data_IF_309412528653
#
_entry.id   IF_309412528653
#
_cell.length_a   1.000
_cell.length_b   1.000
_cell.length_c   1.000
_cell.angle_alpha   90.00
_cell.angle_beta   90.00
_cell.angle_gamma   90.00
#
_symmetry.space_group_name_H-M   'P 1'
#
loop_
_entity.id
_entity.type
_entity.pdbx_description
1 polymer ?
#
# COMPACT_ATOMS: atom_id res chain seq x y z
N UNK A 1 10.34 -19.90 1.61
CA UNK A 1 9.90 -21.46 2.18
C UNK A 1 8.84 -22.27 1.54
N UNK A 2 8.41 -21.99 0.68
CA UNK A 2 7.60 -23.07 -0.14
C UNK A 2 7.95 -22.77 -2.00
N UNK A 3 8.84 -21.58 -2.08
CA UNK A 3 8.16 -21.24 -3.82
C UNK A 3 7.11 -21.48 -4.53
N UNK A 4 5.95 -21.51 -3.84
CA UNK A 4 4.71 -21.52 -4.37
C UNK A 4 3.39 -21.01 -3.52
N UNK A 5 2.32 -20.62 -4.00
CA UNK A 5 1.09 -20.09 -3.29
C UNK A 5 0.82 -20.98 -2.65
N UNK A 6 0.00 -21.17 -1.56
CA UNK A 6 -0.62 -21.75 -0.54
C UNK A 6 -2.07 -22.25 -1.28
N UNK A 7 -2.56 -22.16 -2.17
CA UNK A 7 -3.99 -22.39 -2.89
C UNK A 7 -3.65 -22.16 -4.42
N UNK A 8 -3.91 -22.53 -5.24
CA UNK A 8 -3.51 -22.55 -6.71
C UNK A 8 -4.39 -23.43 -7.34
N UNK A 9 -4.56 -22.85 -8.44
CA UNK A 9 -5.71 -23.85 -9.47
C UNK A 9 -5.92 -22.90 -10.77
N UNK A 10 -5.79 -23.59 -11.91
CA UNK A 10 -5.60 -23.05 -13.43
C UNK A 10 -7.47 -21.97 -13.73
N UNK A 11 -8.34 -22.32 -13.07
CA UNK A 11 -9.43 -22.12 -13.28
C UNK A 11 -9.63 -21.22 -11.85
N UNK A 12 -10.00 -20.05 -12.24
CA UNK A 12 -10.40 -18.89 -10.91
C UNK A 12 -11.04 -19.32 -9.75
N UNK A 13 -12.63 -19.56 -10.86
CA UNK A 13 -13.65 -19.64 -9.73
C UNK A 13 -13.34 -20.77 -8.67
N UNK A 14 -12.36 -21.74 -9.07
CA UNK A 14 -11.66 -22.84 -8.09
C UNK A 14 -10.89 -22.23 -7.63
N UNK A 15 -10.03 -21.40 -7.56
CA UNK A 15 -9.25 -20.58 -6.87
C UNK A 15 -10.20 -20.35 -5.89
N UNK A 16 -10.70 -19.22 -6.04
CA UNK A 16 -11.63 -18.72 -5.00
C UNK A 16 -11.80 -19.74 -3.88
N UNK A 17 -12.83 -20.79 -4.61
CA UNK A 17 -13.45 -21.76 -3.58
C UNK A 17 -12.65 -22.17 -2.73
N UNK A 18 -10.98 -22.16 -3.24
CA UNK A 18 -10.16 -22.59 -2.58
C UNK A 18 -9.18 -22.02 -1.49
N UNK A 19 -9.62 -20.61 -1.67
CA UNK A 19 -9.19 -19.85 -0.87
C UNK A 19 -9.76 -19.06 0.02
N UNK A 20 -11.40 -19.60 -0.17
CA UNK A 20 -12.64 -19.09 0.74
C UNK A 20 -12.22 -20.51 1.82
N UNK A 21 -12.67 -22.16 1.50
CA UNK A 21 -13.26 -22.86 2.03
C UNK A 21 -11.92 -23.80 2.57
N UNK A 22 -10.69 -23.87 1.83
CA UNK A 22 -10.46 -25.12 2.06
C UNK A 22 -8.64 -24.82 2.67
N UNK A 23 -8.50 -25.68 3.76
CA UNK A 23 -7.57 -25.38 4.35
C UNK A 23 -6.01 -25.07 4.54
N UNK A 24 -5.07 -24.71 4.65
CA UNK A 24 -3.90 -24.55 3.96
C UNK A 24 -2.90 -25.96 4.37
N UNK A 25 -2.10 -25.96 2.98
CA UNK A 25 -1.57 -27.86 3.19
C UNK A 25 -0.27 -27.59 3.21
N UNK A 26 0.49 -28.19 3.78
CA UNK A 26 1.89 -28.20 3.92
C UNK A 26 2.46 -29.55 3.31
N UNK A 27 3.35 -29.32 2.30
CA UNK A 27 4.61 -30.27 2.07
C UNK A 27 5.09 -31.33 2.64
N UNK A 28 4.82 -32.35 2.85
CA UNK A 28 5.43 -33.50 3.18
C UNK A 28 6.85 -33.68 3.45
N UNK A 29 7.37 -33.17 2.09
CA UNK A 29 9.11 -33.40 1.86
C UNK A 29 9.83 -31.97 2.77
N UNK A 30 9.42 -31.26 2.73
CA UNK A 30 9.82 -29.90 3.62
C UNK A 30 9.70 -30.01 5.01
N UNK A 31 10.85 -29.83 5.92
CA UNK A 31 10.78 -29.86 7.14
C UNK A 31 10.39 -28.14 7.59
N UNK A 32 9.23 -28.20 7.99
CA UNK A 32 9.02 -27.17 8.76
C UNK A 32 8.76 -26.88 10.28
N UNK A 33 9.17 -26.27 11.02
CA UNK A 33 8.87 -26.14 12.31
C UNK A 33 7.35 -25.59 12.75
N UNK A 34 7.38 -26.42 13.96
CA UNK A 34 5.81 -26.06 13.78
C UNK A 34 5.61 -25.12 15.06
N UNK A 35 6.17 -24.05 14.79
CA UNK A 35 5.73 -22.86 15.06
C UNK A 35 5.58 -21.98 14.23
N UNK A 36 6.65 -21.86 12.91
CA UNK A 36 6.06 -21.90 11.48
C UNK A 36 4.94 -21.88 10.89
N UNK A 37 4.30 -23.47 11.18
CA UNK A 37 3.11 -24.33 11.04
C UNK A 37 1.95 -23.03 11.40
N UNK A 38 2.35 -23.11 12.85
CA UNK A 38 0.86 -22.25 13.69
C UNK A 38 0.81 -21.00 13.30
N UNK A 39 1.95 -19.81 12.88
CA UNK A 39 2.02 -18.92 12.29
C UNK A 39 1.07 -18.55 10.99
N UNK A 40 1.83 -19.23 10.07
CA UNK A 40 1.12 -19.46 8.90
C UNK A 40 -0.80 -19.77 8.58
N UNK A 41 -0.93 -20.30 9.50
CA UNK A 41 -2.03 -21.14 9.65
C UNK A 41 -3.31 -20.00 10.39
N UNK A 42 -2.93 -19.24 11.37
CA UNK A 42 -3.34 -18.74 11.87
C UNK A 42 -3.09 -17.14 11.25
N UNK A 43 -1.95 -16.96 10.11
CA UNK A 43 -2.68 -16.10 9.17
C UNK A 43 -3.71 -16.13 8.13
N UNK A 44 -3.60 -17.15 8.00
CA UNK A 44 -4.29 -18.02 6.72
C UNK A 44 -5.86 -18.26 6.87
N UNK A 45 -6.47 -17.93 8.52
CA UNK A 45 -7.87 -18.02 9.19
C UNK A 45 -8.46 -17.17 8.28
N UNK A 46 -9.48 -18.17 8.00
CA UNK A 46 -10.73 -17.89 6.89
C UNK A 46 -11.98 -16.49 7.89
N UNK A 47 -11.97 -17.01 9.12
CA UNK A 47 -12.71 -16.46 9.71
C UNK A 47 -11.78 -15.02 10.50
N UNK A 48 -12.17 -13.37 9.65
CA UNK A 48 -11.37 -12.63 9.91
C UNK A 48 -11.34 -11.68 11.29
N UNK A 49 -11.81 -12.55 12.21
CA UNK A 49 -12.24 -11.57 13.63
C UNK A 49 -11.20 -13.56 14.74
N UNK A 50 -10.96 -14.08 13.74
CA UNK A 50 -10.04 -15.16 14.90
C UNK A 50 -8.57 -15.53 13.67
N UNK A 51 -8.59 -14.36 12.77
CA UNK A 51 -7.34 -14.29 12.11
C UNK A 51 -6.07 -13.73 13.12
N UNK A 52 -4.97 -14.21 13.34
CA UNK A 52 -3.78 -13.54 13.96
C UNK A 52 -4.00 -12.34 13.88
N UNK A 53 -3.74 -11.45 14.32
CA UNK A 53 -3.80 -9.86 14.26
C UNK A 53 -4.87 -9.42 13.98
N UNK A 54 -6.21 -10.02 13.98
CA UNK A 54 -7.48 -9.15 14.07
C UNK A 54 -7.71 -8.27 14.64
N UNK A 55 -7.26 -8.60 16.18
CA UNK A 55 -7.43 -7.73 17.26
C UNK A 55 -6.49 -6.83 17.73
N UNK A 56 -4.84 -7.18 17.76
CA UNK A 56 -3.72 -6.60 17.84
C UNK A 56 -2.65 -6.72 17.58
N UNK A 57 -2.15 -6.01 16.42
CA UNK A 57 -0.54 -6.07 15.66
C UNK A 57 0.22 -7.47 16.84
N UNK A 58 0.42 -7.11 17.84
CA UNK A 58 1.32 -7.62 18.37
C UNK A 58 1.34 -9.20 18.82
N UNK A 59 -0.14 -9.29 18.34
CA UNK A 59 -0.31 -11.17 18.31
C UNK A 59 0.62 -12.06 17.09
N UNK A 60 1.13 -10.84 16.34
CA UNK A 60 1.89 -11.47 15.12
C UNK A 60 3.16 -11.42 15.63
N UNK A 61 3.87 -10.54 16.39
CA UNK A 61 5.01 -9.92 16.57
C UNK A 61 5.85 -10.85 18.05
N UNK A 62 4.43 -11.08 18.99
CA UNK A 62 4.78 -12.10 20.25
C UNK A 62 4.77 -13.78 19.47
N UNK A 63 4.19 -13.71 18.80
CA UNK A 63 4.09 -15.16 18.19
C UNK A 63 5.58 -15.98 18.39
N UNK A 64 5.52 -17.27 18.74
CA UNK A 64 6.75 -18.15 19.14
C UNK A 64 7.86 -17.90 17.91
N UNK A 65 6.85 -17.99 16.76
CA UNK A 65 7.84 -18.47 15.51
C UNK A 65 9.30 -16.85 15.75
N UNK A 66 8.35 -15.29 16.19
CA UNK A 66 9.67 -14.64 16.10
C UNK A 66 10.49 -14.62 17.66
N UNK A 67 9.98 -15.71 18.37
CA UNK A 67 10.93 -15.35 19.77
C UNK A 67 12.35 -15.42 19.71
N UNK A 68 12.54 -14.45 20.53
CA UNK A 68 14.47 -13.67 20.14
C UNK A 68 14.47 -12.83 18.94
N UNK A 69 13.45 -12.34 17.85
CA UNK A 69 13.55 -10.61 17.38
C UNK A 69 14.05 -10.03 18.50
N UNK A 70 14.78 -9.02 18.07
CA UNK A 70 14.58 -7.89 18.57
C UNK A 70 14.09 -6.98 17.76
N UNK A 71 12.61 -6.53 17.73
CA UNK A 71 11.79 -5.70 16.77
C UNK A 71 12.17 -4.44 16.66
N UNK A 72 13.13 -3.80 17.92
CA UNK A 72 13.66 -2.33 18.24
C UNK A 72 14.90 -2.04 17.25
N UNK A 73 15.57 -3.24 17.43
CA UNK A 73 16.42 -3.23 16.20
C UNK A 73 16.42 -3.13 14.71
N UNK A 74 15.54 -4.12 14.49
CA UNK A 74 15.33 -5.04 13.52
C UNK A 74 14.57 -3.23 12.83
N UNK A 75 13.85 -2.12 13.35
CA UNK A 75 12.96 -1.73 12.70
C UNK A 75 14.80 -0.04 12.66
N UNK A 76 15.44 -0.17 13.33
CA UNK A 76 16.52 0.87 13.15
C UNK A 76 17.31 0.15 12.59
N UNK A 77 17.30 -0.97 11.63
CA UNK A 77 17.96 -1.48 10.61
C UNK A 77 19.55 -1.84 10.72
N UNK A 78 19.41 -2.04 12.15
CA UNK A 78 20.80 -3.06 13.17
C UNK A 78 20.76 -4.20 12.95
N UNK A 79 19.98 -5.27 12.71
CA UNK A 79 19.87 -6.69 12.04
C UNK A 79 20.66 -6.79 11.04
N UNK A 80 21.53 -7.46 10.39
CA UNK A 80 21.89 -7.59 9.58
C UNK A 80 21.03 -8.76 8.25
N UNK A 81 20.91 -8.19 7.17
CA UNK A 81 19.96 -9.10 6.44
C UNK A 81 20.57 -10.70 5.73
N UNK A 82 19.80 -11.41 6.44
CA UNK A 82 20.27 -12.87 5.89
C UNK A 82 21.15 -12.97 4.18
N UNK A 83 20.70 -12.12 3.47
CA UNK A 83 21.21 -12.03 2.28
C UNK A 83 21.01 -10.76 1.89
N UNK A 84 22.96 -10.84 0.91
CA UNK A 84 23.08 -8.99 0.53
C UNK A 84 23.04 -8.85 -0.88
N UNK A 85 22.67 -8.62 -1.97
CA UNK A 85 22.44 -8.83 -3.56
C UNK A 85 24.36 -8.26 -3.47
N UNK A 86 24.80 -9.06 -4.82
CA UNK A 86 26.01 -8.55 -5.23
C UNK A 86 26.12 -7.32 -6.32
N UNK A 87 26.08 -6.52 -5.77
CA UNK A 87 26.05 -4.88 -6.44
C UNK A 87 27.11 -4.53 -7.97
N UNK A 88 27.98 -5.27 -7.69
CA UNK A 88 29.06 -5.35 -9.12
C UNK A 88 28.47 -6.02 -10.27
N UNK A 89 27.94 -6.80 -10.20
CA UNK A 89 27.58 -7.68 -11.76
C UNK A 89 26.27 -7.07 -12.11
N UNK A 90 26.16 -5.98 -11.68
CA UNK A 90 24.37 -5.45 -11.91
C UNK A 90 24.37 -4.12 -12.61
N UNK A 91 25.61 -3.65 -12.93
CA UNK A 91 25.49 -2.31 -13.67
C UNK A 91 25.39 -2.23 -14.79
N UNK A 92 24.70 -3.31 -15.42
CA UNK A 92 23.88 -3.62 -16.97
C UNK A 92 22.64 -4.03 -16.04
N UNK A 93 22.13 -3.74 -14.77
CA UNK A 93 20.33 -3.64 -14.88
C UNK A 93 20.34 -2.66 -13.65
N UNK A 94 21.15 -1.42 -13.59
CA UNK A 94 20.10 -0.18 -13.64
C UNK A 94 19.35 0.45 -14.37
N UNK A 95 18.31 -0.26 -14.46
CA UNK A 95 16.92 0.62 -14.89
C UNK A 95 17.55 2.77 -14.04
N UNK A 96 17.95 2.88 -15.06
CA UNK A 96 17.89 4.05 -14.93
C UNK A 96 16.84 5.22 -14.72
N UNK A 97 15.24 4.39 -13.39
CA UNK A 97 14.38 4.91 -13.58
C UNK A 97 14.96 6.46 -12.83
N UNK A 98 15.05 7.36 -13.84
CA UNK A 98 14.48 8.69 -13.56
C UNK A 98 13.54 9.07 -13.27
N UNK A 99 13.02 9.08 -11.74
CA UNK A 99 11.74 9.04 -10.80
C UNK A 99 11.27 11.01 -11.96
N UNK A 100 11.99 11.33 -11.79
CA UNK A 100 12.04 12.78 -12.62
C UNK A 100 11.29 12.59 -13.80
N UNK A 101 11.50 11.88 -14.89
CA UNK A 101 10.65 11.91 -15.74
C UNK A 101 9.60 10.94 -15.95
N UNK A 102 9.48 10.46 -15.16
CA UNK A 102 8.44 9.37 -14.89
C UNK A 102 6.96 10.40 -14.26
N UNK A 103 7.43 11.14 -13.22
CA UNK A 103 6.39 12.49 -12.80
C UNK A 103 6.32 13.25 -13.98
N UNK A 104 6.98 13.85 -14.66
CA UNK A 104 7.01 14.78 -15.54
C UNK A 104 6.59 14.52 -17.07
N UNK A 105 6.37 12.90 -17.46
CA UNK A 105 5.40 12.81 -18.41
C UNK A 105 4.70 13.44 -18.71
N UNK A 106 4.64 14.46 -19.55
CA UNK A 106 3.63 15.63 -20.25
C UNK A 106 2.88 14.63 -21.14
N UNK A 107 1.42 14.07 -20.77
CA UNK A 107 0.52 13.11 -21.87
C UNK A 107 0.16 13.91 -23.48
N UNK A 108 0.70 13.51 -24.06
CA UNK A 108 0.04 14.19 -25.66
C UNK A 108 -1.12 14.73 -25.34
N UNK A 109 -1.26 15.78 -25.95
CA UNK A 109 -3.41 16.15 -25.86
C UNK A 109 -3.64 14.51 -26.96
N UNK A 110 -4.66 14.47 -26.25
CA UNK A 110 -5.83 13.52 -27.12
C UNK A 110 -6.05 13.80 -28.34
N UNK A 111 -5.42 13.06 -29.55
CA UNK A 111 -5.46 13.32 -30.73
C UNK A 111 -6.86 13.39 -31.04
N UNK A 112 -7.79 14.17 -31.33
CA UNK A 112 -8.64 14.68 -31.55
C UNK A 112 -10.21 13.59 -32.60
N UNK A 113 -9.37 12.45 -32.82
CA UNK A 113 -9.98 11.39 -33.32
C UNK A 113 -11.08 10.45 -33.12
N UNK A 114 -10.87 10.28 -31.57
CA UNK A 114 -11.81 9.12 -30.80
C UNK A 114 -13.09 9.46 -30.45
N UNK A 115 -13.25 11.22 -30.61
CA UNK A 115 -14.36 11.62 -30.09
C UNK A 115 -15.91 11.94 -30.98
N UNK A 116 -15.93 11.14 -32.49
CA UNK A 116 -17.14 10.93 -32.87
C UNK A 116 -18.12 10.25 -32.28
N UNK A 117 -17.70 8.89 -31.72
CA UNK A 117 -18.65 8.33 -31.40
C UNK A 117 -19.52 8.29 -30.10
N UNK A 118 -19.05 9.00 -29.47
CA UNK A 118 -19.98 9.47 -27.94
C UNK A 118 -20.04 11.33 -28.25
N UNK A 119 -21.29 11.44 -28.38
CA UNK A 119 -21.67 12.50 -28.96
C UNK A 119 -21.30 13.98 -28.02
N UNK A 120 -19.93 13.91 -27.17
CA UNK A 120 -19.32 15.18 -26.83
C UNK A 120 -19.27 16.28 -27.89
N UNK A 121 -19.85 17.22 -27.80
CA UNK A 121 -19.39 18.44 -28.53
C UNK A 121 -18.60 19.14 -27.76
N UNK A 122 -17.13 19.82 -28.44
CA UNK A 122 -16.53 20.49 -27.74
C UNK A 122 -17.12 22.08 -27.46
N UNK A 123 -17.40 22.24 -26.38
CA UNK A 123 -18.02 23.78 -25.95
C UNK A 123 -17.04 25.08 -25.84
N UNK A 124 -16.71 24.96 -27.04
CA UNK A 124 -16.54 26.56 -27.36
C UNK A 124 -17.45 27.88 -28.19
N UNK A 125 -17.92 28.48 -27.81
CA UNK A 125 -19.03 29.65 -28.55
C UNK A 125 -20.00 29.85 -27.35
N UNK A 126 -19.62 31.04 -26.54
CA UNK A 126 -19.95 32.61 -26.38
C UNK A 126 -19.67 33.36 -25.55
N UNK A 127 -19.22 34.82 -25.83
CA UNK A 127 -18.96 36.14 -25.94
C UNK A 127 -18.55 36.05 -24.00
N UNK A 128 -17.29 36.80 -24.38
CA UNK A 128 -16.82 37.88 -23.01
C UNK A 128 -18.01 38.91 -21.96
N UNK A 129 -17.72 38.99 -21.01
CA UNK A 129 -17.88 40.27 -20.32
C UNK A 129 -16.55 40.98 -20.06
N UNK A 130 -16.17 42.19 -19.90
CA UNK A 130 -14.96 43.32 -20.00
C UNK A 130 -14.25 43.21 -18.57
N UNK A 131 -13.19 43.48 -18.29
CA UNK A 131 -12.40 43.45 -17.15
C UNK A 131 -12.76 44.49 -16.60
N UNK A 132 -12.71 44.54 -14.90
CA UNK A 132 -12.24 45.02 -13.25
C UNK A 132 -11.49 43.97 -12.85
N UNK A 133 -10.81 45.36 -12.16
CA UNK A 133 -9.46 45.58 -11.77
C UNK A 133 -9.77 44.60 -9.90
N UNK A 134 -10.10 43.33 -10.34
CA UNK A 134 -9.37 42.49 -9.30
C UNK A 134 -9.71 41.09 -9.95
N UNK A 135 -9.34 40.24 -10.26
CA UNK A 135 -9.82 38.96 -11.53
C UNK A 135 -9.70 38.12 -10.53
N UNK A 136 -10.28 37.47 -9.97
CA UNK A 136 -11.50 36.73 -10.29
C UNK A 136 -11.50 35.70 -10.88
N UNK A 137 -12.67 34.79 -11.27
CA UNK A 137 -13.27 33.96 -10.99
C UNK A 137 -13.42 33.32 -11.64
N UNK A 138 -14.49 31.79 -11.26
CA UNK A 138 -14.53 30.55 -12.69
C UNK A 138 -13.89 29.08 -12.00
N UNK A 139 -14.92 28.40 -11.53
CA UNK A 139 -14.82 26.99 -11.91
C UNK A 139 -16.00 26.24 -11.03
N UNK A 140 -16.80 26.77 -10.79
CA UNK A 140 -18.35 26.02 -10.23
C UNK A 140 -18.38 24.66 -11.32
N UNK A 141 -17.73 23.67 -10.78
CA UNK A 141 -17.74 22.32 -11.09
C UNK A 141 -17.30 21.44 -12.55
N UNK A 142 -16.36 20.81 -11.50
CA UNK A 142 -15.33 19.85 -12.39
C UNK A 142 -14.52 18.90 -11.20
N UNK A 143 -14.81 18.05 -11.71
CA UNK A 143 -14.62 16.79 -10.41
C UNK A 143 -13.39 16.99 -9.59
N UNK A 144 -12.92 17.28 -8.31
CA UNK A 144 -12.09 17.31 -7.26
C UNK A 144 -10.83 17.17 -7.97
N UNK A 145 -10.30 18.81 -8.14
CA UNK A 145 -8.70 19.10 -7.76
C UNK A 145 -8.09 17.87 -6.63
N UNK A 146 -7.37 17.10 -6.68
CA UNK A 146 -6.35 16.21 -6.12
C UNK A 146 -5.14 17.55 -6.36
N UNK A 147 -5.25 18.60 -5.17
CA UNK A 147 -4.11 19.08 -5.27
C UNK A 147 -3.07 18.37 -4.33
N UNK A 148 -2.02 17.64 -4.35
CA UNK A 148 -1.18 17.41 -3.30
C UNK A 148 -0.37 18.55 -2.57
N UNK A 149 -1.29 19.58 -1.55
CA UNK A 149 -0.40 19.74 -0.77
C UNK A 149 0.60 19.38 0.21
N UNK A 150 1.87 18.57 0.05
CA UNK A 150 2.63 18.52 1.01
C UNK A 150 2.88 19.58 1.85
N UNK A 151 2.18 19.56 2.54
CA UNK A 151 2.21 20.41 3.98
C UNK A 151 3.93 19.76 4.36
N UNK A 152 4.39 21.02 4.66
CA UNK A 152 5.94 20.66 4.66
C UNK A 152 6.07 20.62 6.03
N UNK A 153 5.39 20.20 6.72
CA UNK A 153 5.39 19.37 8.15
C UNK A 153 5.63 17.39 7.55
N UNK A 154 6.37 17.29 8.02
CA UNK A 154 6.85 15.79 7.89
C UNK A 154 5.94 15.03 8.51
N UNK A 155 4.25 15.26 8.43
CA UNK A 155 3.15 13.97 9.03
C UNK A 155 3.08 13.06 8.37
N UNK A 156 4.19 12.66 7.75
CA UNK A 156 3.75 11.56 6.97
C UNK A 156 5.12 10.52 7.56
N UNK A 157 5.94 10.99 8.23
CA UNK A 157 6.97 10.02 8.69
C UNK A 157 6.50 10.07 10.08
N UNK A 158 5.69 8.81 10.38
CA UNK A 158 5.77 8.66 11.57
C UNK A 158 7.26 7.92 12.50
N UNK A 159 7.21 8.69 13.39
CA UNK A 159 9.08 8.27 14.27
C UNK A 159 8.91 7.33 14.18
N UNK A 160 9.48 6.25 13.92
CA UNK A 160 10.37 4.66 13.89
C UNK A 160 10.14 4.35 15.03
N UNK A 161 10.42 4.74 16.02
CA UNK A 161 9.76 4.49 17.62
C UNK A 161 8.05 4.64 18.02
N UNK A 162 7.58 5.38 17.30
CA UNK A 162 6.05 5.39 17.56
C UNK A 162 5.57 4.67 16.79
N UNK A 163 5.83 3.68 15.53
CA UNK A 163 5.26 2.70 14.72
C UNK A 163 5.57 1.42 15.70
N UNK A 164 6.60 0.56 16.24
CA UNK A 164 6.67 -0.16 17.20
C UNK A 164 5.89 -0.07 18.40
N UNK A 165 5.77 1.12 19.25
CA UNK A 165 4.44 1.92 20.28
C UNK A 165 3.28 1.47 19.59
N UNK A 166 2.69 1.89 18.33
CA UNK A 166 1.30 1.69 17.80
C UNK A 166 1.15 -0.26 17.71
N UNK A 167 2.21 -0.49 17.12
CA UNK A 167 2.07 -2.00 17.28
C UNK A 167 2.09 -3.16 18.43
N UNK A 168 2.48 -2.68 19.77
CA UNK A 168 2.66 -2.94 20.91
C UNK A 168 1.27 -2.66 21.63
N UNK A 169 1.24 -1.26 21.55
CA UNK A 169 -0.45 -0.42 22.37
C UNK A 169 -1.67 -1.00 21.95
N UNK A 170 -2.01 -0.99 20.55
CA UNK A 170 -3.01 -1.13 19.97
C UNK A 170 -3.57 0.12 20.09
N UNK A 171 -2.73 1.30 19.90
CA UNK A 171 -3.38 2.64 19.48
C UNK A 171 -3.20 2.70 18.09
N UNK A 172 -4.61 2.88 17.34
CA UNK A 172 -4.61 3.00 16.03
C UNK A 172 -3.34 4.41 15.81
N UNK A 173 -2.95 4.64 14.96
CA UNK A 173 -1.96 5.52 14.20
C UNK A 173 -2.98 6.85 14.18
N UNK A 174 -2.55 7.99 14.95
CA UNK A 174 -3.70 8.84 15.34
C UNK A 174 -4.22 9.64 13.49
N UNK A 175 -4.69 9.56 13.35
CA UNK A 175 -5.55 10.24 12.09
C UNK A 175 -6.99 10.25 12.21
N UNK A 176 -7.67 10.60 13.76
CA UNK A 176 -8.49 10.91 14.14
C UNK A 176 -8.69 11.23 15.04
N UNK A 177 -8.07 12.29 15.80
CA UNK A 177 -8.18 13.71 16.46
C UNK A 177 -8.31 14.83 15.80
N UNK A 178 -9.10 15.54 15.06
CA UNK A 178 -9.18 16.65 14.16
C UNK A 178 -10.97 16.75 14.16
N UNK A 179 -11.70 16.53 14.79
CA UNK A 179 -13.11 16.95 14.91
C UNK A 179 -14.08 17.17 16.10
N UNK A 180 -12.86 17.13 17.28
CA UNK A 180 -13.67 16.80 18.54
C UNK A 180 -13.22 18.35 19.39
N UNK A 181 -12.76 19.27 19.44
CA UNK A 181 -12.92 20.28 20.07
C UNK A 181 -13.23 21.59 18.74
N UNK A 182 -14.49 21.80 18.98
CA UNK A 182 -14.92 22.85 18.91
C UNK A 182 -16.29 23.19 18.98
N UNK A 183 -16.75 23.99 20.25
CA UNK A 183 -17.86 23.88 20.94
C UNK A 183 -19.20 24.03 20.14
#
# INVERSE_FOLDING_TARGET
MFARRPFHHPNVSVLYRLIDKDPVKFPGRIPISHDAKSLIVGLLEKDPHKRLGAHHASDILTHPFFKGMAWDQVLKKKVSPPWKPDTTKDLSRRTNVDLGRIVMSKTPPPSTSMFSFFGWKPMDTLSKPKPNPIANPDAAGEFGRFSYVCDSTPSFLVDEDDMLEAAFSGRRSVQLEALAVEA
#
